data_IF_911804613913
#
_entry.id   IF_911804613913
#
_cell.length_a   1.000
_cell.length_b   1.000
_cell.length_c   1.000
_cell.angle_alpha   90.00
_cell.angle_beta   90.00
_cell.angle_gamma   90.00
#
_symmetry.space_group_name_H-M   'P 1'
#
loop_
_entity.id
_entity.type
_entity.pdbx_description
1 polymer ?
#
# COMPACT_ATOMS: atom_id res chain seq x y z
N UNK A 1 6.34 17.21 -8.59
CA UNK A 1 6.54 16.13 -8.97
C UNK A 1 5.39 15.02 -8.06
N UNK A 2 4.63 14.58 -8.48
CA UNK A 2 3.28 13.14 -7.92
C UNK A 2 4.34 12.37 -7.07
N UNK A 3 4.69 11.99 -6.03
CA UNK A 3 5.18 11.30 -5.55
C UNK A 3 4.18 9.94 -5.23
N UNK A 4 4.04 8.79 -5.55
CA UNK A 4 3.05 7.87 -5.25
C UNK A 4 3.69 6.52 -4.13
N UNK A 5 3.94 6.40 -3.40
CA UNK A 5 3.62 4.64 -2.42
C UNK A 5 2.70 3.78 -2.58
N UNK A 6 3.24 2.30 -3.28
CA UNK A 6 2.61 1.57 -3.72
C UNK A 6 3.31 0.53 -2.23
N UNK A 7 1.47 0.03 -1.69
CA UNK A 7 1.48 -0.52 -0.38
C UNK A 7 1.05 -2.14 -1.21
N UNK A 8 1.85 -3.24 -0.48
CA UNK A 8 1.79 -4.62 -1.29
C UNK A 8 1.08 -5.28 0.45
N UNK A 9 0.07 -5.78 0.37
CA UNK A 9 -0.51 -6.67 1.99
C UNK A 9 0.55 -7.98 1.61
N UNK A 10 0.77 -8.15 3.04
CA UNK A 10 0.87 -9.46 2.87
C UNK A 10 -0.35 -10.82 3.33
N UNK A 11 -0.05 -12.10 3.07
CA UNK A 11 -1.05 -13.08 3.27
C UNK A 11 -2.02 -12.55 4.38
N UNK A 12 -3.30 -12.74 4.20
CA UNK A 12 -4.12 -12.63 5.12
C UNK A 12 -4.41 -10.85 5.24
N UNK A 13 -3.72 -10.16 4.56
CA UNK A 13 -4.09 -8.77 4.69
C UNK A 13 -5.19 -8.16 3.66
N UNK A 14 -4.87 -6.62 3.69
CA UNK A 14 -5.78 -6.22 2.89
C UNK A 14 -5.31 -4.59 1.99
N UNK A 15 -5.81 -4.28 1.37
CA UNK A 15 -5.43 -2.72 0.76
C UNK A 15 -5.78 -1.72 1.78
N UNK A 16 -6.54 -2.00 2.70
CA UNK A 16 -7.48 -1.04 3.96
C UNK A 16 -5.51 -0.75 4.78
N UNK A 17 -4.77 -1.46 4.62
CA UNK A 17 -3.40 -1.57 5.44
C UNK A 17 -2.70 -0.02 5.36
N UNK A 18 -2.61 0.21 3.87
CA UNK A 18 -1.77 1.16 2.89
C UNK A 18 -2.25 2.46 4.10
N UNK A 19 -3.53 2.75 4.78
CA UNK A 19 -3.64 3.71 5.57
C UNK A 19 -2.60 4.15 6.81
N UNK A 20 -2.53 3.07 7.40
CA UNK A 20 -1.41 3.21 8.33
C UNK A 20 0.01 3.99 7.90
N UNK A 21 0.49 3.61 6.75
CA UNK A 21 1.43 4.16 6.38
C UNK A 21 1.83 6.02 5.75
N UNK A 22 0.36 6.47 5.54
CA UNK A 22 0.38 7.62 5.14
C UNK A 22 1.18 8.82 6.53
N UNK A 23 1.06 8.45 7.46
CA UNK A 23 1.79 9.33 8.39
C UNK A 23 3.48 9.35 7.92
N UNK A 24 3.91 8.28 7.24
CA UNK A 24 5.61 7.70 7.01
C UNK A 24 5.64 8.84 5.97
N UNK A 25 5.00 8.89 4.69
CA UNK A 25 4.88 9.27 3.40
C UNK A 25 4.21 10.48 3.35
N UNK A 26 3.98 11.83 3.97
CA UNK A 26 3.30 13.20 4.27
C UNK A 26 3.25 13.58 2.93
N UNK A 27 4.25 13.92 1.67
CA UNK A 27 4.13 14.41 0.39
C UNK A 27 4.02 13.35 -0.36
N UNK A 28 3.59 12.27 -0.11
CA UNK A 28 3.20 11.28 -1.25
C UNK A 28 1.79 10.60 -0.84
N UNK A 29 0.92 10.02 -2.18
CA UNK A 29 0.08 9.24 -2.37
C UNK A 29 0.22 7.98 -2.20
N UNK A 30 0.01 7.60 -0.68
CA UNK A 30 0.07 5.94 -0.41
C UNK A 30 -1.32 5.12 -1.01
N UNK A 31 -1.36 4.43 -1.64
CA UNK A 31 -2.25 3.81 -2.18
C UNK A 31 -1.79 2.21 -2.24
N UNK A 32 -3.29 1.91 -1.72
CA UNK A 32 -2.79 -0.15 -1.25
C UNK A 32 -3.41 -0.79 -2.12
N UNK A 33 -3.07 -2.06 -2.56
CA UNK A 33 -3.71 -2.74 -3.37
C UNK A 33 -3.80 -4.26 -3.12
N UNK A 34 -5.13 -4.54 -3.33
CA UNK A 34 -5.46 -5.68 -3.12
C UNK A 34 -4.63 -6.74 -4.01
N UNK A 35 -3.80 -7.63 -3.63
CA UNK A 35 -2.64 -8.38 -3.93
C UNK A 35 -3.25 -9.84 -3.87
N UNK A 36 -3.69 -10.55 -5.26
CA UNK A 36 -4.00 -11.86 -5.50
C UNK A 36 -3.23 -12.49 -5.53
N UNK A 37 -2.45 -12.34 -5.79
CA UNK A 37 -0.97 -13.24 -6.44
C UNK A 37 -0.75 -14.88 -5.69
N UNK A 38 -0.96 -15.98 -5.84
CA UNK A 38 -0.68 -17.48 -5.12
C UNK A 38 0.67 -17.86 -5.56
N UNK A 39 1.71 -17.24 -6.30
CA UNK A 39 2.76 -17.34 -6.62
C UNK A 39 3.69 -16.29 -6.91
N UNK A 40 4.89 -16.82 -6.12
CA UNK A 40 6.00 -15.62 -6.15
C UNK A 40 6.19 -14.84 -7.44
#
# INVERSE_FOLDING_TARGET
MNKVVIYIHGKGGNAKEAADYKPLFADSNVIGLDYTAQSP
#
